data_IF_883944285399
#
_entry.id   IF_883944285399
#
_cell.length_a   1.000
_cell.length_b   1.000
_cell.length_c   1.000
_cell.angle_alpha   90.00
_cell.angle_beta   90.00
_cell.angle_gamma   90.00
#
_symmetry.space_group_name_H-M   'P 1'
#
loop_
_entity.id
_entity.type
_entity.pdbx_description
1 polymer ?
#
# COMPACT_ATOMS: atom_id res chain seq x y z
N UNK A 1 -49.90 -7.07 -15.01
CA UNK A 1 -49.88 -6.21 -16.07
C UNK A 1 -49.00 -6.44 -17.46
N UNK A 2 -50.06 -6.40 -18.31
CA UNK A 2 -49.16 -6.90 -20.01
C UNK A 2 -48.74 -5.85 -20.33
N UNK A 3 -46.78 -5.62 -20.55
CA UNK A 3 -46.40 -4.53 -21.38
C UNK A 3 -46.40 -4.74 -22.66
N UNK A 4 -46.72 -4.26 -23.02
CA UNK A 4 -46.68 -4.05 -24.43
C UNK A 4 -45.05 -3.82 -24.31
N UNK A 5 -44.58 -4.88 -25.21
CA UNK A 5 -42.94 -4.43 -25.24
C UNK A 5 -42.87 -4.14 -26.63
N UNK A 6 -42.35 -3.41 -27.08
CA UNK A 6 -41.78 -2.42 -27.90
C UNK A 6 -40.50 -3.81 -28.69
N UNK A 7 -40.43 -3.25 -29.71
CA UNK A 7 -39.12 -4.33 -30.66
C UNK A 7 -37.99 -4.39 -29.47
N UNK A 8 -36.84 -5.27 -29.34
CA UNK A 8 -35.97 -4.56 -28.80
C UNK A 8 -34.74 -4.27 -29.66
N UNK A 9 -34.35 -3.17 -29.15
CA UNK A 9 -33.53 -2.43 -30.10
C UNK A 9 -31.55 -3.08 -28.93
N UNK A 10 -31.03 -2.77 -29.85
CA UNK A 10 -29.16 -2.79 -28.78
C UNK A 10 -29.28 -1.40 -27.46
N UNK A 11 -30.00 -0.80 -27.72
CA UNK A 11 -30.02 0.30 -26.74
C UNK A 11 -31.16 -0.03 -25.57
N UNK A 12 -32.15 -0.46 -25.82
CA UNK A 12 -33.51 -1.06 -24.76
C UNK A 12 -32.72 -2.06 -24.02
N UNK A 13 -32.09 -3.25 -24.73
CA UNK A 13 -31.60 -4.19 -23.81
C UNK A 13 -30.88 -3.83 -22.63
N UNK A 14 -29.72 -2.88 -23.76
CA UNK A 14 -28.75 -2.62 -22.59
C UNK A 14 -29.13 -1.61 -21.36
N UNK A 15 -29.75 -0.88 -21.53
CA UNK A 15 -30.84 -0.10 -20.60
C UNK A 15 -31.35 -1.25 -19.51
N UNK A 16 -31.89 -2.22 -20.11
CA UNK A 16 -32.49 -3.20 -18.74
C UNK A 16 -31.38 -3.99 -17.97
N UNK A 17 -30.44 -4.60 -18.94
CA UNK A 17 -29.36 -5.02 -18.13
C UNK A 17 -28.97 -4.79 -17.06
N UNK A 18 -28.35 -2.99 -17.60
CA UNK A 18 -27.84 -1.79 -16.48
C UNK A 18 -28.94 -1.47 -15.35
N UNK A 19 -30.04 -1.58 -15.74
CA UNK A 19 -30.81 -1.39 -14.90
C UNK A 19 -30.96 -2.64 -13.46
N UNK A 20 -31.42 -3.74 -13.98
CA UNK A 20 -30.86 -5.44 -12.96
C UNK A 20 -29.45 -5.16 -12.56
N UNK A 21 -28.53 -5.10 -13.40
CA UNK A 21 -27.20 -4.97 -12.40
C UNK A 21 -26.28 -3.86 -12.09
N UNK A 22 -27.16 -2.69 -11.75
CA UNK A 22 -26.84 -1.45 -11.31
C UNK A 22 -25.69 -0.95 -11.89
N UNK A 23 -25.72 -1.04 -13.40
CA UNK A 23 -24.44 -0.30 -14.40
C UNK A 23 -23.30 -1.32 -13.93
N UNK A 24 -23.73 -2.53 -13.60
CA UNK A 24 -22.17 -3.21 -13.79
C UNK A 24 -22.33 -4.26 -14.70
N UNK A 25 -20.88 -4.59 -15.47
CA UNK A 25 -21.42 -5.62 -16.49
C UNK A 25 -22.24 -6.15 -17.24
N UNK A 26 -22.58 -4.43 -17.96
CA UNK A 26 -23.35 -4.36 -19.45
C UNK A 26 -22.67 -5.37 -20.50
N UNK A 27 -23.45 -5.60 -21.14
CA UNK A 27 -22.46 -6.17 -22.54
C UNK A 27 -22.01 -4.94 -23.64
N UNK A 28 -21.23 -5.61 -24.32
CA UNK A 28 -20.89 -4.29 -25.24
C UNK A 28 -21.70 -4.48 -26.78
N UNK A 29 -22.25 -3.02 -27.21
CA UNK A 29 -23.18 -2.77 -27.97
C UNK A 29 -23.54 -4.03 -29.56
N UNK A 30 -21.55 -4.39 -29.97
CA UNK A 30 -21.74 -5.53 -30.96
C UNK A 30 -22.13 -7.07 -30.36
N UNK A 31 -22.21 -7.36 -28.97
CA UNK A 31 -22.13 -8.93 -28.41
C UNK A 31 -23.98 -8.50 -28.44
N UNK A 32 -24.72 -7.40 -27.82
CA UNK A 32 -25.78 -7.56 -28.11
C UNK A 32 -26.74 -7.66 -29.27
N UNK A 33 -25.93 -6.84 -30.49
CA UNK A 33 -26.15 -6.72 -32.02
C UNK A 33 -26.80 -8.33 -32.22
N UNK A 34 -25.41 -8.96 -32.10
CA UNK A 34 -25.31 -10.53 -32.16
C UNK A 34 -26.27 -10.75 -31.76
N UNK A 35 -26.69 -11.18 -30.44
CA UNK A 35 -27.50 -11.61 -29.64
C UNK A 35 -29.34 -11.46 -30.69
N UNK A 36 -29.70 -10.36 -30.88
CA UNK A 36 -30.55 -9.89 -31.60
C UNK A 36 -30.86 -11.01 -32.81
N UNK A 37 -29.83 -10.78 -33.22
CA UNK A 37 -29.45 -10.97 -34.95
C UNK A 37 -29.62 -12.81 -34.81
N UNK A 38 -28.90 -13.71 -33.71
CA UNK A 38 -29.42 -15.26 -33.31
C UNK A 38 -30.48 -15.83 -32.83
N UNK A 39 -30.52 -14.84 -31.98
CA UNK A 39 -31.89 -15.26 -31.10
C UNK A 39 -33.17 -15.05 -31.57
N UNK A 40 -33.26 -13.52 -32.30
CA UNK A 40 -34.85 -13.31 -32.85
C UNK A 40 -35.26 -11.90 -31.28
N UNK A 41 -36.47 -11.58 -31.90
CA UNK A 41 -37.07 -10.72 -30.68
C UNK A 41 -37.59 -11.23 -30.26
N UNK A 42 -38.08 -12.77 -30.12
CA UNK A 42 -38.30 -13.34 -28.92
C UNK A 42 -38.42 -13.99 -28.26
N UNK A 43 -36.86 -14.67 -28.63
CA UNK A 43 -36.12 -15.10 -27.47
C UNK A 43 -34.90 -14.65 -26.72
N UNK A 44 -34.98 -12.74 -27.04
CA UNK A 44 -33.84 -11.63 -26.64
C UNK A 44 -33.69 -12.04 -24.96
N UNK A 45 -35.56 -11.87 -24.86
CA UNK A 45 -35.55 -11.85 -22.77
C UNK A 45 -35.07 -13.06 -21.87
N UNK A 46 -35.13 -14.09 -22.67
CA UNK A 46 -33.96 -15.77 -22.28
C UNK A 46 -32.67 -15.28 -22.10
N UNK A 47 -32.15 -14.48 -23.47
CA UNK A 47 -30.58 -13.87 -23.35
C UNK A 47 -30.48 -13.05 -22.12
N UNK A 48 -31.22 -11.85 -22.19
CA UNK A 48 -30.99 -10.71 -21.15
C UNK A 48 -30.92 -11.49 -19.69
N UNK A 49 -32.51 -12.23 -19.35
CA UNK A 49 -32.56 -13.57 -18.14
C UNK A 49 -31.11 -14.36 -17.88
N UNK A 50 -30.84 -15.05 -18.51
CA UNK A 50 -29.34 -15.88 -19.13
C UNK A 50 -28.43 -15.17 -18.46
N UNK A 51 -27.96 -13.97 -18.53
CA UNK A 51 -27.17 -13.12 -18.72
C UNK A 51 -27.03 -12.33 -17.33
N UNK A 52 -28.17 -11.97 -16.33
CA UNK A 52 -28.45 -10.80 -15.66
C UNK A 52 -28.57 -11.97 -14.55
N UNK A 53 -29.18 -13.46 -14.55
CA UNK A 53 -28.86 -14.30 -13.46
C UNK A 53 -27.56 -15.02 -13.63
N UNK A 54 -26.89 -15.14 -14.25
CA UNK A 54 -25.31 -15.88 -14.09
C UNK A 54 -24.58 -14.36 -13.64
N UNK A 55 -24.84 -13.14 -14.07
CA UNK A 55 -23.87 -12.34 -12.95
C UNK A 55 -24.53 -11.21 -12.20
N UNK A 56 -26.17 -11.69 -11.42
CA UNK A 56 -26.33 -11.66 -10.19
C UNK A 56 -25.81 -12.94 -9.23
N UNK A 57 -25.89 -13.91 -9.65
CA UNK A 57 -25.26 -15.34 -8.93
C UNK A 57 -23.97 -15.01 -8.69
N UNK A 58 -22.98 -14.28 -9.50
CA UNK A 58 -21.62 -14.40 -10.10
C UNK A 58 -21.45 -13.15 -8.52
N UNK A 59 -22.21 -11.95 -9.16
CA UNK A 59 -21.99 -10.82 -7.78
C UNK A 59 -22.40 -11.22 -6.76
N UNK A 60 -23.42 -11.64 -6.61
CA UNK A 60 -23.78 -11.81 -5.30
C UNK A 60 -22.30 -13.39 -4.62
N UNK A 61 -22.33 -13.90 -5.40
CA UNK A 61 -21.24 -15.03 -4.81
C UNK A 61 -19.79 -14.60 -4.52
N UNK A 62 -19.39 -13.23 -5.15
CA UNK A 62 -18.32 -12.50 -4.73
C UNK A 62 -18.43 -11.57 -4.13
N UNK A 63 -19.75 -10.72 -3.58
CA UNK A 63 -20.08 -10.41 -2.00
C UNK A 63 -20.24 -10.92 -1.02
N UNK A 64 -20.77 -12.30 -1.08
CA UNK A 64 -20.67 -13.35 -0.14
C UNK A 64 -19.48 -13.95 0.23
N UNK A 65 -18.60 -14.50 -0.83
CA UNK A 65 -17.60 -14.45 -0.39
C UNK A 65 -16.73 -13.09 -0.63
N UNK A 66 -16.47 -12.18 0.59
CA UNK A 66 -15.39 -11.53 0.00
C UNK A 66 -13.90 -11.90 -0.32
N UNK A 67 -13.70 -11.78 -1.24
CA UNK A 67 -12.61 -12.54 -1.86
C UNK A 67 -11.02 -12.19 -1.56
N UNK A 68 -11.33 -10.88 -1.06
CA UNK A 68 -10.72 -9.84 -1.08
C UNK A 68 -10.02 -10.03 1.10
N UNK A 69 -9.37 -10.29 1.60
CA UNK A 69 -8.76 -10.49 2.85
C UNK A 69 -9.31 -8.85 3.92
N UNK A 70 -10.27 -8.92 4.46
CA UNK A 70 -10.14 -7.41 5.58
C UNK A 70 -9.44 -7.34 5.88
N UNK A 71 -8.56 -6.25 5.65
CA UNK A 71 -7.11 -5.73 6.61
C UNK A 71 -7.69 -4.53 7.52
N UNK A 72 -6.72 -4.86 8.87
CA UNK A 72 -6.64 -3.92 9.88
C UNK A 72 -5.51 -2.72 9.23
N UNK A 73 -5.50 -1.50 8.89
CA UNK A 73 -5.08 -0.62 8.44
C UNK A 73 -4.51 0.06 9.84
N UNK A 74 -3.45 0.85 10.10
CA UNK A 74 -3.03 1.73 11.26
C UNK A 74 -3.75 1.41 12.69
N UNK A 75 -4.02 0.35 12.41
CA UNK A 75 -4.67 0.07 13.90
C UNK A 75 -3.93 -0.49 14.87
N UNK A 76 -2.88 0.55 15.89
CA UNK A 76 -2.34 0.28 16.76
C UNK A 76 -2.78 0.50 18.17
N UNK A 77 -2.55 -0.44 18.79
CA UNK A 77 -3.14 -0.59 20.16
C UNK A 77 -3.22 0.80 20.85
N UNK A 78 -3.62 1.06 22.05
CA UNK A 78 -3.90 2.17 22.77
C UNK A 78 -2.27 2.65 23.32
N UNK A 79 -1.51 1.72 23.97
CA UNK A 79 -0.19 1.71 24.52
C UNK A 79 0.53 1.53 23.43
N UNK A 80 0.96 1.15 22.12
CA UNK A 80 1.84 1.32 21.21
C UNK A 80 1.16 2.22 20.15
N UNK A 81 0.42 3.01 20.24
CA UNK A 81 -0.12 4.58 19.53
C UNK A 81 0.78 5.50 20.32
N UNK A 82 0.54 5.61 21.87
CA UNK A 82 0.90 6.40 22.86
C UNK A 82 2.34 6.32 22.66
N UNK A 83 3.62 5.48 23.13
CA UNK A 83 4.70 5.17 22.75
C UNK A 83 5.19 5.81 21.15
N UNK A 84 4.52 5.50 20.80
CA UNK A 84 4.96 5.88 18.88
C UNK A 84 4.64 7.40 18.93
N UNK A 85 3.53 7.80 19.08
CA UNK A 85 2.96 9.29 19.05
C UNK A 85 4.61 10.23 19.81
N UNK A 86 4.80 9.85 21.12
CA UNK A 86 6.01 10.43 21.61
C UNK A 86 6.87 10.63 20.64
N UNK A 87 7.70 9.44 20.22
CA UNK A 87 9.21 9.15 19.41
C UNK A 87 8.61 10.07 18.00
N UNK A 88 7.98 10.39 17.10
CA UNK A 88 7.55 10.85 16.46
C UNK A 88 7.37 12.06 16.43
N UNK A 89 6.89 12.95 17.78
CA UNK A 89 6.77 14.08 17.66
C UNK A 89 7.97 14.70 18.60
N UNK A 90 9.00 13.72 18.47
CA UNK A 90 10.90 14.49 19.11
C UNK A 90 10.85 14.66 17.93
N UNK A 91 10.59 14.73 16.55
CA UNK A 91 11.04 14.69 15.43
C UNK A 91 10.75 15.69 14.40
N UNK A 92 9.29 15.50 14.54
CA UNK A 92 7.75 15.89 14.20
C UNK A 92 7.37 16.95 14.80
N UNK A 93 7.51 17.89 14.37
CA UNK A 93 7.06 19.28 14.65
C UNK A 93 5.00 19.10 14.57
N UNK A 94 4.63 18.10 15.84
CA UNK A 94 3.41 17.90 15.42
C UNK A 94 3.04 17.16 17.27
N UNK A 95 1.91 17.09 17.35
CA UNK A 95 1.10 16.30 18.54
C UNK A 95 0.12 15.31 18.11
N UNK A 96 0.00 13.86 19.19
CA UNK A 96 -0.46 13.28 19.22
C UNK A 96 -1.92 13.33 18.11
N UNK A 97 -2.85 14.56 19.19
CA UNK A 97 -4.02 14.61 18.20
C UNK A 97 -3.96 14.79 16.58
N UNK A 98 -2.99 15.18 16.50
CA UNK A 98 -2.67 15.52 14.83
C UNK A 98 -2.12 14.66 14.07
N UNK A 99 -1.02 13.56 14.59
CA UNK A 99 -0.87 11.84 14.65
C UNK A 99 -2.22 11.14 14.06
N UNK A 100 -2.81 11.24 15.09
CA UNK A 100 -4.34 10.80 15.41
C UNK A 100 -4.82 10.91 14.06
N UNK A 101 -5.51 12.50 13.66
CA UNK A 101 -6.39 12.58 12.31
C UNK A 101 -5.75 12.30 11.58
N UNK A 102 -4.11 11.76 10.78
CA UNK A 102 -3.63 11.66 9.98
C UNK A 102 -4.22 10.04 9.90
N UNK A 103 -3.91 9.16 11.32
CA UNK A 103 -4.11 7.75 11.12
C UNK A 103 -5.65 7.09 10.89
N UNK A 104 -6.42 8.18 11.80
CA UNK A 104 -7.69 8.14 11.63
C UNK A 104 -8.45 8.22 9.83
N UNK A 105 -7.73 9.12 9.29
CA UNK A 105 -8.15 10.21 7.97
C UNK A 105 -7.83 8.43 7.09
N UNK A 106 -6.58 7.78 7.06
CA UNK A 106 -6.00 6.82 6.18
C UNK A 106 -6.43 5.76 6.73
N UNK A 107 -7.08 5.31 7.56
CA UNK A 107 -8.13 3.46 8.09
C UNK A 107 -9.22 4.49 7.31
N UNK A 108 -9.96 5.13 7.69
CA UNK A 108 -11.34 5.54 7.20
C UNK A 108 -11.76 5.55 5.35
N UNK A 109 -10.12 6.14 5.10
CA UNK A 109 -10.28 5.98 3.38
C UNK A 109 -9.36 4.98 3.01
N UNK A 110 -8.68 3.48 3.36
CA UNK A 110 -7.99 3.05 2.82
C UNK A 110 -8.65 2.07 2.05
N UNK A 111 -9.40 1.79 1.94
CA UNK A 111 -10.26 1.21 0.79
C UNK A 111 -10.85 1.63 -0.47
N UNK A 112 -11.43 3.04 -0.63
CA UNK A 112 -11.87 3.54 -1.37
C UNK A 112 -10.48 4.14 -3.00
N UNK A 113 -11.34 4.19 -3.89
CA UNK A 113 -10.55 4.31 -5.28
C UNK A 113 -10.23 4.70 -6.05
N UNK A 114 -10.48 6.28 -5.11
CA UNK A 114 -9.87 7.56 -5.87
C UNK A 114 -9.34 8.60 -4.80
N UNK A 115 -9.36 8.25 -3.46
CA UNK A 115 -8.68 9.12 -2.19
C UNK A 115 -8.18 8.19 -1.29
N UNK A 116 -6.84 9.13 -1.09
CA UNK A 116 -6.94 10.61 -0.81
C UNK A 116 -5.72 10.84 -2.01
N UNK A 117 -5.69 12.35 -2.60
CA UNK A 117 -4.73 13.26 -3.23
C UNK A 117 -3.37 12.95 -2.15
N UNK A 118 -2.20 13.15 -2.45
CA UNK A 118 -0.96 13.31 -1.21
C UNK A 118 -1.15 14.14 0.28
N UNK A 119 -1.59 13.97 1.17
CA UNK A 119 -1.69 14.09 2.46
C UNK A 119 -0.39 15.51 2.36
N UNK A 120 -0.46 16.98 2.19
CA UNK A 120 -0.21 18.10 2.29
C UNK A 120 -0.21 18.84 3.17
N UNK A 121 1.07 18.89 3.90
CA UNK A 121 1.27 19.61 5.16
C UNK A 121 2.95 20.88 5.09
N UNK A 122 2.23 21.73 6.03
CA UNK A 122 3.45 22.65 6.31
C UNK A 122 5.04 22.01 6.79
N UNK A 123 5.56 22.42 5.58
CA UNK A 123 7.46 22.55 5.87
C UNK A 123 7.52 22.63 7.37
N UNK A 124 6.76 23.57 8.10
CA UNK A 124 7.16 23.12 9.25
C UNK A 124 6.62 22.22 10.52
N UNK A 125 6.60 21.06 9.64
CA UNK A 125 5.63 19.81 10.32
C UNK A 125 7.44 19.10 10.50
N UNK A 126 8.54 19.32 9.77
CA UNK A 126 9.63 19.18 10.49
C UNK A 126 10.78 19.79 10.15
N UNK A 127 11.34 20.20 11.51
CA UNK A 127 12.61 20.84 11.76
C UNK A 127 13.82 20.37 11.85
N UNK A 128 14.23 20.88 10.25
CA UNK A 128 16.21 20.20 10.58
C UNK A 128 17.18 20.92 11.75
N UNK A 129 17.44 20.25 11.23
CA UNK A 129 19.34 20.42 11.87
C UNK A 129 20.89 21.11 10.96
N UNK A 130 21.04 22.07 11.35
CA UNK A 130 22.17 23.05 10.73
C UNK A 130 21.62 23.78 9.58
N UNK A 131 22.24 25.21 9.45
CA UNK A 131 21.86 26.10 8.82
C UNK A 131 21.74 25.59 7.50
N UNK A 132 22.94 25.60 6.88
CA UNK A 132 22.99 25.06 5.51
C UNK A 132 22.10 23.41 4.69
N UNK A 133 21.83 23.25 5.76
CA UNK A 133 20.70 21.75 5.76
C UNK A 133 19.03 22.38 5.51
N UNK A 134 19.07 23.72 6.75
CA UNK A 134 17.75 24.27 6.84
C UNK A 134 17.57 24.98 5.51
N UNK A 135 18.38 25.72 4.68
CA UNK A 135 18.18 26.51 3.56
C UNK A 135 17.97 25.62 2.38
N UNK A 136 18.75 24.55 2.71
CA UNK A 136 18.05 23.38 1.25
C UNK A 136 17.54 22.92 1.48
N UNK A 137 16.72 22.60 2.80
CA UNK A 137 15.41 22.11 2.78
C UNK A 137 14.21 23.25 2.34
N UNK A 138 14.42 24.23 2.70
CA UNK A 138 13.47 25.25 2.52
C UNK A 138 13.00 25.46 1.36
N UNK A 139 14.52 25.61 0.57
CA UNK A 139 14.12 26.11 -1.07
C UNK A 139 14.27 24.42 -1.42
N UNK A 140 14.03 23.70 -1.59
CA UNK A 140 14.04 22.22 -2.46
C UNK A 140 12.52 22.03 -2.88
N UNK A 141 12.56 21.74 -4.44
CA UNK A 141 11.32 21.78 -4.94
C UNK A 141 10.72 20.53 -4.81
N UNK A 142 11.04 19.80 -3.87
CA UNK A 142 10.04 18.83 -3.00
C UNK A 142 10.52 18.08 -1.88
N UNK A 143 9.78 18.06 -1.08
CA UNK A 143 9.95 17.33 0.61
C UNK A 143 8.89 16.27 0.35
N UNK A 144 9.21 14.80 0.71
CA UNK A 144 8.21 13.49 1.13
C UNK A 144 9.01 13.21 2.81
N UNK A 145 8.18 13.16 3.35
CA UNK A 145 8.03 12.36 4.20
C UNK A 145 6.98 11.21 4.45
N UNK A 146 7.35 9.95 5.10
CA UNK A 146 6.29 9.16 5.74
C UNK A 146 5.93 8.57 7.33
N UNK A 147 4.93 8.52 7.34
CA UNK A 147 5.04 8.06 8.87
C UNK A 147 4.40 6.97 8.61
N UNK A 148 5.73 6.22 9.99
CA UNK A 148 5.12 4.52 9.84
C UNK A 148 3.44 4.12 9.65
N UNK A 149 3.74 2.90 9.16
CA UNK A 149 1.90 1.62 9.35
C UNK A 149 1.88 0.63 9.28
N UNK A 150 0.76 -0.06 10.25
CA UNK A 150 0.70 -1.07 10.29
C UNK A 150 -0.31 -2.03 9.84
N UNK A 151 -0.31 -2.81 9.46
CA UNK A 151 -1.13 -3.50 8.33
C UNK A 151 -1.00 -5.33 8.89
N UNK A 152 -2.43 -5.60 9.12
CA UNK A 152 -2.51 -7.22 9.57
C UNK A 152 -4.23 -7.55 9.04
N UNK A 153 -4.09 -8.89 8.82
CA UNK A 153 -5.17 -9.61 8.21
C UNK A 153 -6.44 -9.37 9.51
N UNK A 154 -7.36 -9.06 9.03
CA UNK A 154 -8.79 -8.68 9.99
C UNK A 154 -9.55 -10.03 10.81
N UNK A 155 -8.82 -10.93 11.16
CA UNK A 155 -9.43 -12.20 11.51
C UNK A 155 -8.79 -12.30 12.90
N UNK A 156 -9.50 -13.42 13.39
CA UNK A 156 -9.99 -14.28 14.81
C UNK A 156 -8.74 -13.89 15.99
N UNK A 157 -7.40 -13.97 15.51
CA UNK A 157 -6.30 -13.68 16.13
C UNK A 157 -5.62 -12.41 16.72
N UNK A 158 -5.61 -12.49 17.88
CA UNK A 158 -5.69 -11.50 19.24
C UNK A 158 -4.21 -10.82 19.36
N UNK A 159 -3.33 -11.76 19.02
CA UNK A 159 -1.59 -12.15 19.43
C UNK A 159 -1.23 -12.46 17.82
N UNK A 160 -0.83 -11.44 16.60
CA UNK A 160 -0.28 -11.65 16.03
C UNK A 160 1.48 -11.23 15.74
N UNK A 161 2.59 -11.92 15.63
CA UNK A 161 4.06 -11.70 15.70
C UNK A 161 4.08 -10.28 14.92
N UNK A 162 4.80 -9.34 15.10
CA UNK A 162 5.17 -8.17 14.34
C UNK A 162 6.31 -8.66 13.37
N UNK A 163 6.04 -8.72 12.38
CA UNK A 163 7.27 -8.25 11.33
C UNK A 163 7.73 -7.21 10.66
N UNK A 164 9.02 -6.35 11.29
CA UNK A 164 9.04 -5.15 10.35
C UNK A 164 9.74 -4.84 8.99
N UNK A 165 9.16 -4.54 7.87
CA UNK A 165 9.97 -3.99 6.90
C UNK A 165 10.17 -2.40 6.99
N UNK A 166 11.46 -2.47 6.36
CA UNK A 166 12.01 -1.12 6.22
C UNK A 166 12.52 -0.36 5.13
N UNK A 167 11.84 0.61 4.71
CA UNK A 167 12.32 0.97 3.50
C UNK A 167 13.03 2.21 3.39
N UNK A 168 13.64 2.43 2.62
CA UNK A 168 14.93 3.69 2.69
C UNK A 168 14.61 4.79 3.26
N UNK A 169 13.79 5.29 2.44
CA UNK A 169 13.29 6.84 1.90
C UNK A 169 11.94 6.96 1.56
N UNK A 170 11.17 8.62 2.02
CA UNK A 170 9.51 8.62 1.36
C UNK A 170 10.01 9.41 0.02
N UNK A 171 10.57 8.86 -0.88
CA UNK A 171 11.04 8.99 -2.30
C UNK A 171 9.83 9.80 -2.98
N UNK A 172 9.67 11.32 -3.74
CA UNK A 172 8.67 11.76 -4.49
C UNK A 172 8.75 12.65 -5.43
N UNK A 173 7.98 12.61 -6.53
CA UNK A 173 7.97 13.05 -7.84
C UNK A 173 8.01 14.54 -7.90
N UNK A 174 6.50 14.74 -7.58
CA UNK A 174 5.60 15.86 -7.45
C UNK A 174 6.11 17.18 -7.60
N UNK A 175 7.43 17.66 -6.93
CA UNK A 175 6.83 19.33 -6.38
C UNK A 175 6.05 19.73 -5.97
N UNK A 176 6.37 20.68 -5.18
CA UNK A 176 5.10 21.41 -3.89
C UNK A 176 6.06 21.84 -3.33
N UNK A 177 5.42 23.33 -2.80
CA UNK A 177 6.09 24.33 -2.00
C UNK A 177 5.90 23.75 -0.37
N UNK A 178 4.76 23.01 -0.10
CA UNK A 178 4.75 21.86 0.63
C UNK A 178 5.00 20.62 0.79
N UNK A 179 4.93 19.93 2.07
CA UNK A 179 5.69 18.71 2.43
C UNK A 179 4.62 17.75 2.19
N UNK A 180 5.15 16.76 1.54
CA UNK A 180 3.66 15.76 0.99
C UNK A 180 4.09 14.81 2.06
N UNK A 181 3.37 14.27 2.73
CA UNK A 181 2.98 13.36 3.94
C UNK A 181 2.48 12.23 3.32
N UNK A 182 3.18 10.99 3.90
CA UNK A 182 2.11 9.34 3.50
C UNK A 182 3.18 8.41 4.21
N UNK A 183 2.65 7.49 4.14
CA UNK A 183 2.85 6.34 4.47
C UNK A 183 3.91 5.21 3.36
N UNK A 184 5.12 4.36 3.99
CA UNK A 184 5.90 3.88 3.05
C UNK A 184 5.45 2.88 1.74
N UNK A 185 6.29 3.25 0.75
CA UNK A 185 5.33 2.37 -0.47
C UNK A 185 3.98 3.08 -0.79
N UNK A 186 3.13 4.33 -0.29
CA UNK A 186 2.01 4.80 0.02
C UNK A 186 0.79 3.80 0.02
N UNK A 187 0.84 3.12 0.99
CA UNK A 187 0.48 2.56 1.42
C UNK A 187 -1.08 2.21 1.46
N UNK A 188 -1.03 3.60 2.47
CA UNK A 188 -2.37 4.26 2.48
C UNK A 188 -3.45 4.13 1.65
N UNK A 189 -3.03 4.31 0.31
CA UNK A 189 -3.46 4.42 -1.06
C UNK A 189 -3.88 3.18 -2.04
N UNK A 190 -5.33 2.80 -2.39
CA UNK A 190 -5.70 1.80 -2.64
C UNK A 190 -4.49 1.41 -4.19
N UNK A 191 -5.21 3.15 -4.59
CA UNK A 191 -4.40 2.99 -6.39
C UNK A 191 -2.97 2.18 -6.22
N UNK A 192 -1.82 2.67 -5.12
CA UNK A 192 -0.92 2.08 -4.77
C UNK A 192 -0.29 0.53 -4.91
N UNK A 193 -2.01 0.41 -3.83
CA UNK A 193 -1.60 -0.88 -3.77
C UNK A 193 -2.11 -2.22 -4.77
N UNK A 194 -3.32 -1.55 -5.27
CA UNK A 194 -3.59 -2.58 -6.99
C UNK A 194 -3.38 -2.32 -7.89
N UNK A 195 -2.87 -0.73 -8.47
CA UNK A 195 -3.21 -0.24 -10.01
C UNK A 195 -1.71 0.19 -10.57
N UNK A 196 -1.24 0.98 -9.08
CA UNK A 196 0.29 1.38 -9.66
C UNK A 196 1.65 0.51 -9.83
N UNK A 197 1.51 0.62 -10.94
CA UNK A 197 2.68 -0.91 -11.17
C UNK A 197 3.67 -0.49 -10.43
N UNK A 198 4.56 0.30 -10.16
CA UNK A 198 5.95 0.78 -9.65
C UNK A 198 5.60 -0.05 -7.75
N UNK A 199 4.50 0.79 -7.55
CA UNK A 199 4.01 0.07 -6.10
C UNK A 199 3.44 -0.99 -5.59
N UNK A 200 2.09 -1.57 -6.40
CA UNK A 200 1.55 -3.12 -6.37
C UNK A 200 2.33 -3.78 -5.70
N UNK A 201 3.60 -4.34 -6.07
CA UNK A 201 4.66 -5.88 -5.97
C UNK A 201 5.23 -5.28 -4.75
N UNK A 202 5.02 -4.47 -3.90
CA UNK A 202 5.51 -4.13 -2.69
C UNK A 202 4.49 -4.94 -1.61
N UNK A 203 2.96 -4.59 -1.71
CA UNK A 203 1.90 -5.15 -1.56
C UNK A 203 1.74 -6.45 -1.48
N UNK A 204 2.13 -6.99 -2.78
CA UNK A 204 2.17 -8.52 -3.16
C UNK A 204 2.60 -9.13 -2.28
N UNK A 205 4.04 -8.89 -1.99
CA UNK A 205 4.95 -9.51 -1.08
C UNK A 205 4.33 -9.20 0.02
N UNK A 206 4.12 -8.46 0.75
CA UNK A 206 3.36 -8.20 2.57
C UNK A 206 2.45 -8.98 1.96
N UNK A 207 1.23 -8.82 1.77
CA UNK A 207 0.41 -9.86 1.38
C UNK A 207 1.20 -11.79 1.65
N UNK A 208 2.31 -12.03 1.34
CA UNK A 208 2.20 -12.92 1.46
C UNK A 208 2.63 -13.23 3.07
N UNK A 209 3.46 -12.64 3.80
CA UNK A 209 3.36 -12.23 5.47
C UNK A 209 2.17 -11.98 6.17
N UNK A 210 0.92 -11.37 5.58
CA UNK A 210 -0.10 -11.45 6.24
C UNK A 210 -0.91 -12.36 5.70
N UNK A 211 -0.68 -13.14 5.34
CA UNK A 211 -1.53 -14.96 4.89
C UNK A 211 -0.68 -16.13 5.89
N UNK A 212 0.54 -15.67 6.12
CA UNK A 212 1.63 -16.14 7.06
C UNK A 212 0.92 -16.01 8.73
N UNK A 213 0.14 -14.79 8.87
CA UNK A 213 -0.48 -14.70 10.04
C UNK A 213 0.22 -14.00 10.47
N UNK A 214 1.51 -13.09 10.47
CA UNK A 214 1.96 -11.97 10.72
C UNK A 214 1.27 -10.81 10.99
N UNK A 215 1.25 -9.90 11.91
CA UNK A 215 1.18 -8.04 11.43
C UNK A 215 2.64 -7.58 10.95
N UNK A 216 2.60 -6.71 9.76
CA UNK A 216 3.21 -6.12 9.03
C UNK A 216 3.48 -4.86 9.83
N UNK A 217 4.82 -4.24 10.05
CA UNK A 217 5.17 -2.84 10.43
C UNK A 217 5.92 -2.36 9.48
N UNK A 218 5.29 -1.21 8.92
CA UNK A 218 6.25 -0.55 7.83
C UNK A 218 6.78 1.10 7.88
N UNK A 219 8.00 0.93 7.76
CA UNK A 219 8.56 2.42 8.40
C UNK A 219 9.52 2.49 7.46
N UNK A 220 10.12 4.03 7.25
CA UNK A 220 11.41 4.04 6.77
C UNK A 220 12.59 4.42 7.61
N UNK A 221 13.44 4.07 7.34
CA UNK A 221 15.14 4.53 8.02
C UNK A 221 14.91 5.83 8.22
N UNK A 222 15.11 7.02 6.52
CA UNK A 222 15.04 8.19 6.84
C UNK A 222 13.58 8.69 6.75
N UNK A 223 12.68 9.71 7.85
CA UNK A 223 11.85 9.73 7.89
C UNK A 223 11.92 11.17 6.53
N UNK A 224 12.35 11.50 6.08
CA UNK A 224 12.13 12.87 5.12
C UNK A 224 13.16 12.21 4.10
N UNK A 225 12.44 12.92 2.77
CA UNK A 225 13.27 12.59 1.07
C UNK A 225 13.22 13.88 1.05
N UNK A 226 14.22 14.94 0.82
CA UNK A 226 14.36 16.12 0.22
C UNK A 226 15.02 15.77 -1.73
N UNK A 227 14.63 16.12 -2.27
CA UNK A 227 14.91 16.79 -3.80
C UNK A 227 15.84 17.60 -3.73
N UNK A 228 16.32 17.06 -4.85
CA UNK A 228 18.19 17.97 -5.20
C UNK A 228 17.55 19.03 -6.59
N UNK A 229 17.60 20.18 -6.03
CA UNK A 229 17.18 20.73 -7.21
C UNK A 229 17.76 20.56 -8.91
N UNK A 230 17.37 21.03 -9.68
CA UNK A 230 17.33 20.59 -11.49
C UNK A 230 17.57 18.80 -11.37
N UNK A 231 17.28 18.01 -10.54
CA UNK A 231 17.39 16.55 -10.63
C UNK A 231 16.33 15.80 -10.27
N UNK A 232 15.40 14.80 -11.22
CA UNK A 232 14.43 14.53 -10.83
C UNK A 232 13.90 13.28 -9.93
N UNK A 233 15.52 12.23 -9.21
CA UNK A 233 15.40 11.77 -8.51
C UNK A 233 17.02 11.12 -7.53
N UNK A 234 16.97 12.46 -6.90
CA UNK A 234 18.18 12.55 -6.46
C UNK A 234 18.22 13.37 -5.16
N UNK A 235 18.40 12.53 -4.09
CA UNK A 235 18.25 13.27 -2.85
C UNK A 235 19.13 13.65 -2.62
N UNK A 236 18.78 15.06 -1.74
CA UNK A 236 20.14 15.71 -0.87
C UNK A 236 21.09 14.54 0.38
N UNK A 237 22.08 14.59 0.80
CA UNK A 237 22.29 14.23 1.89
C UNK A 237 22.13 14.58 3.33
N UNK A 238 21.82 14.17 4.28
CA UNK A 238 20.55 14.48 5.45
C UNK A 238 21.70 14.72 6.56
N UNK A 239 22.86 14.39 6.29
CA UNK A 239 23.80 15.19 7.61
C UNK A 239 23.54 14.87 8.96
N UNK A 240 23.73 15.27 9.88
CA UNK A 240 23.22 14.75 11.29
C UNK A 240 21.55 14.37 11.67
N UNK A 241 20.84 15.23 10.65
CA UNK A 241 19.34 14.33 10.50
C UNK A 241 19.41 12.95 10.32
N UNK A 242 20.54 12.49 9.45
CA UNK A 242 19.98 10.80 9.05
C UNK A 242 20.48 10.36 10.75
N UNK A 243 21.18 10.76 11.67
CA UNK A 243 21.66 10.05 13.18
C UNK A 243 20.16 10.21 13.83
N UNK A 244 19.74 11.29 13.91
CA UNK A 244 18.15 11.54 14.72
C UNK A 244 17.29 10.51 14.05
N UNK A 245 16.94 10.32 12.49
CA UNK A 245 16.66 9.55 12.35
C UNK A 245 16.72 7.83 12.41
N UNK A 246 18.38 7.25 12.80
CA UNK A 246 18.27 6.00 13.36
C UNK A 246 17.98 6.31 14.71
N UNK A 247 18.12 7.22 15.82
CA UNK A 247 17.73 7.20 16.66
C UNK A 247 16.83 6.78 16.95
N UNK A 248 15.85 7.52 16.88
CA UNK A 248 13.98 7.11 16.51
C UNK A 248 13.89 5.94 15.62
N UNK A 249 14.27 5.60 14.87
CA UNK A 249 13.82 4.34 14.15
C UNK A 249 14.47 2.75 15.73
N UNK A 250 15.04 3.39 16.46
CA UNK A 250 15.50 2.29 17.09
C UNK A 250 14.36 2.16 18.50
N UNK A 251 14.50 3.33 18.86
CA UNK A 251 12.84 3.57 19.45
C UNK A 251 11.80 2.90 19.01
N UNK A 252 11.74 2.97 17.98
CA UNK A 252 10.19 2.78 17.11
C UNK A 252 10.26 1.20 16.92
N UNK A 253 11.13 0.50 16.91
CA UNK A 253 11.65 -0.69 16.67
C UNK A 253 11.48 -1.27 17.69
N UNK A 254 11.51 -0.66 19.22
CA UNK A 254 11.60 -1.64 20.58
C UNK A 254 9.74 -1.22 20.48
N UNK A 255 9.37 -0.27 20.16
CA UNK A 255 7.77 -0.76 20.53
C UNK A 255 6.84 -1.42 19.65
N UNK A 256 7.34 -1.86 18.35
CA UNK A 256 6.83 -2.68 17.59
C UNK A 256 7.34 -4.37 17.94
N UNK A 257 8.10 -4.09 18.78
CA UNK A 257 8.49 -5.81 19.67
C UNK A 257 8.75 -6.61 17.97
N UNK A 258 9.55 -7.04 17.10
CA UNK A 258 9.50 -7.30 15.99
C UNK A 258 10.10 -9.20 16.14
N UNK A 259 9.93 -9.84 15.39
CA UNK A 259 10.30 -11.09 15.30
C UNK A 259 11.39 -11.24 14.29
N UNK A 260 10.81 -10.31 13.24
CA UNK A 260 12.14 -10.21 12.20
C UNK A 260 12.12 -8.92 11.66
N UNK A 261 13.21 -8.07 11.70
CA UNK A 261 13.40 -7.45 10.42
C UNK A 261 13.76 -7.12 8.82
N UNK A 262 13.01 -7.05 7.77
CA UNK A 262 13.59 -6.61 6.96
C UNK A 262 14.06 -5.36 6.28
N UNK A 263 15.23 -5.96 5.92
CA UNK A 263 15.46 -4.26 4.70
C UNK A 263 15.18 -4.82 3.25
N UNK A 264 14.66 -4.37 2.34
CA UNK A 264 14.59 -4.03 0.89
C UNK A 264 15.80 -3.01 0.56
N UNK A 265 17.13 -3.18 -0.30
CA UNK A 265 17.99 -3.14 -0.94
C UNK A 265 19.31 -2.40 0.21
N UNK A 266 20.51 -2.54 -0.51
CA UNK A 266 21.48 -2.44 0.26
C UNK A 266 21.60 -1.42 1.22
N UNK A 267 21.28 -0.10 0.82
CA UNK A 267 21.18 1.51 2.05
C UNK A 267 20.46 0.63 3.24
N UNK A 268 18.90 0.47 2.96
CA UNK A 268 18.66 0.09 4.02
C UNK A 268 18.97 -1.12 4.70
N UNK A 269 19.76 -1.89 4.58
CA UNK A 269 20.65 -3.25 5.20
C UNK A 269 21.88 -2.60 5.94
N UNK A 270 22.90 -1.29 5.03
CA UNK A 270 23.97 -1.21 5.73
C UNK A 270 23.59 0.00 7.13
N UNK A 271 22.21 0.95 7.11
CA UNK A 271 21.79 1.42 7.68
C UNK A 271 21.26 0.79 9.15
N UNK A 272 20.58 0.10 8.87
CA UNK A 272 20.06 -0.85 9.82
C UNK A 272 21.51 -1.46 10.52
N UNK A 273 22.50 -1.98 10.32
CA UNK A 273 23.79 -2.62 10.77
C UNK A 273 24.15 -1.53 11.69
N UNK A 274 24.18 -0.46 11.61
CA UNK A 274 24.48 0.12 12.83
C UNK A 274 23.35 0.31 14.30
N UNK A 275 22.71 0.33 14.11
CA UNK A 275 21.96 -0.07 15.41
C UNK A 275 21.79 -1.11 16.32
N UNK A 276 22.05 -1.46 17.47
CA UNK A 276 22.29 -2.68 18.21
C UNK A 276 21.37 -3.16 18.61
N UNK A 277 20.60 -3.99 17.49
CA UNK A 277 19.44 -4.42 17.78
C UNK A 277 19.44 -5.87 17.68
N UNK A 278 18.71 -6.99 18.65
CA UNK A 278 18.78 -8.42 19.19
C UNK A 278 18.18 -9.45 18.13
N UNK A 279 17.30 -8.41 17.41
CA UNK A 279 16.10 -8.75 16.55
C UNK A 279 16.71 -9.50 15.09
N UNK A 280 16.46 -10.69 14.67
CA UNK A 280 16.66 -11.29 13.35
C UNK A 280 16.84 -10.27 12.30
N UNK A 281 17.64 -10.30 11.27
CA UNK A 281 17.26 -9.37 10.15
C UNK A 281 17.53 -10.12 8.81
N UNK A 282 16.63 -9.96 7.88
CA UNK A 282 17.12 -10.63 6.63
C UNK A 282 16.96 -9.33 5.62
N UNK A 283 18.27 -9.17 4.34
CA UNK A 283 18.01 -8.41 3.89
C UNK A 283 17.97 -9.41 2.60
N UNK A 284 17.01 -8.35 1.32
CA UNK A 284 16.53 -8.53 0.50
C UNK A 284 16.72 -7.66 -0.54
N UNK A 285 16.81 -8.29 -2.06
CA UNK A 285 16.77 -7.07 -3.21
C UNK A 285 15.81 -6.10 -3.32
N UNK A 286 16.26 -4.98 -3.31
CA UNK A 286 14.91 -3.79 -3.91
C UNK A 286 14.02 -4.28 -4.32
N UNK A 287 12.40 -4.37 -4.22
CA UNK A 287 11.37 -4.63 -5.43
C UNK A 287 11.20 -4.38 -6.62
N UNK A 288 11.72 -2.86 -6.62
CA UNK A 288 11.82 -2.32 -7.94
C UNK A 288 12.06 -2.71 -9.24
N UNK A 289 11.71 -1.89 -10.20
CA UNK A 289 12.01 -2.58 -11.47
C UNK A 289 13.16 -2.24 -12.07
N UNK A 290 13.69 -1.22 -11.38
CA UNK A 290 15.11 -0.46 -11.89
C UNK A 290 16.54 -1.43 -11.44
N UNK A 291 16.27 -2.26 -9.71
CA UNK A 291 17.07 -3.40 -9.54
C UNK A 291 17.43 -4.11 -10.00
N UNK A 292 18.95 -4.19 -11.35
CA UNK A 292 19.57 -4.86 -11.79
C UNK A 292 19.58 -6.06 -11.27
N UNK A 293 19.66 -6.39 -9.96
CA UNK A 293 20.28 -7.84 -9.09
C UNK A 293 19.31 -8.64 -9.75
N UNK A 294 17.63 -8.32 -9.76
CA UNK A 294 16.80 -9.17 -10.17
C UNK A 294 17.02 -9.93 -11.19
N UNK A 295 17.82 -9.70 -12.55
CA UNK A 295 17.93 -10.43 -13.44
C UNK A 295 19.06 -11.49 -12.60
N UNK A 296 20.49 -11.67 -12.60
CA UNK A 296 21.39 -12.43 -11.75
C UNK A 296 20.37 -13.46 -10.93
N UNK A 297 20.10 -12.79 -9.80
CA UNK A 297 18.86 -13.59 -8.62
C UNK A 297 18.14 -14.90 -9.49
N UNK A 298 17.34 -14.22 -10.81
CA UNK A 298 16.66 -14.76 -11.39
C UNK A 298 17.41 -15.97 -12.68
N UNK A 299 18.12 -15.83 -12.54
CA UNK A 299 19.05 -16.67 -13.35
C UNK A 299 19.03 -15.75 -15.12
N UNK A 300 19.33 -14.74 -15.11
CA UNK A 300 19.17 -14.60 -16.55
C UNK A 300 17.84 -14.09 -16.89
N UNK A 301 16.62 -14.90 -16.45
CA UNK A 301 15.40 -14.37 -16.79
C UNK A 301 14.89 -12.88 -16.23
N UNK A 302 14.25 -12.54 -17.27
CA UNK A 302 13.40 -11.33 -17.48
C UNK A 302 12.45 -10.90 -15.78
N UNK A 303 12.61 -10.11 -15.18
CA UNK A 303 12.22 -9.67 -13.77
C UNK A 303 10.91 -9.51 -14.23
N UNK A 304 9.66 -9.88 -13.75
CA UNK A 304 8.47 -9.86 -13.78
C UNK A 304 7.66 -9.72 -12.25
N UNK A 305 6.87 -9.34 -11.95
CA UNK A 305 6.14 -9.24 -10.87
C UNK A 305 6.08 -10.52 -10.23
N UNK A 306 5.31 -11.47 -10.98
CA UNK A 306 4.91 -12.79 -10.37
C UNK A 306 6.52 -13.80 -9.99
N UNK A 307 7.81 -14.07 -10.83
CA UNK A 307 9.00 -14.25 -9.84
C UNK A 307 9.35 -13.79 -8.94
N UNK A 308 9.51 -12.57 -9.23
CA UNK A 308 10.05 -12.30 -7.92
C UNK A 308 9.16 -12.14 -6.70
N UNK A 309 7.36 -12.39 -6.67
CA UNK A 309 6.60 -12.79 -5.84
C UNK A 309 6.98 -14.34 -5.24
N UNK A 310 7.21 -15.18 -6.10
CA UNK A 310 7.82 -16.84 -6.15
C UNK A 310 9.35 -16.68 -5.65
N UNK A 311 10.33 -16.00 -5.76
CA UNK A 311 11.36 -16.05 -5.21
C UNK A 311 10.89 -15.74 -3.88
N UNK A 312 10.18 -14.73 -3.70
CA UNK A 312 10.24 -13.65 -1.93
C UNK A 312 9.81 -15.06 -1.09
N UNK A 313 8.37 -15.87 -1.77
CA UNK A 313 7.88 -16.76 -0.83
C UNK A 313 8.69 -18.20 -0.80
N UNK A 314 9.43 -18.63 -1.50
CA UNK A 314 10.50 -18.97 -1.37
C UNK A 314 11.67 -19.31 -0.46
N UNK A 315 11.87 -17.71 -0.36
CA UNK A 315 12.64 -17.15 0.89
C UNK A 315 12.13 -17.31 2.27
N UNK A 316 10.74 -17.13 2.46
CA UNK A 316 10.05 -16.99 3.44
C UNK A 316 9.03 -18.26 3.68
N UNK A 317 9.30 -19.27 3.11
CA UNK A 317 8.58 -20.62 3.32
C UNK A 317 8.62 -21.21 4.71
N UNK A 318 9.61 -21.28 5.10
CA UNK A 318 9.64 -21.77 6.70
C UNK A 318 9.81 -21.16 7.88
N UNK A 319 9.40 -20.01 7.05
CA UNK A 319 8.66 -18.72 8.36
C UNK A 319 7.43 -19.20 8.70
N UNK A 320 7.11 -19.71 10.14
CA UNK A 320 5.98 -19.83 10.57
C UNK A 320 6.21 -19.02 11.98
N UNK A 321 4.55 -18.07 12.02
CA UNK A 321 4.77 -17.44 13.43
C UNK A 321 4.62 -18.77 14.65
N UNK A 322 5.24 -18.50 15.28
CA UNK A 322 5.37 -18.96 16.57
C UNK A 322 4.21 -18.26 17.55
N UNK A 323 2.63 -18.56 17.36
CA UNK A 323 1.50 -18.41 18.17
C UNK A 323 2.10 -18.68 19.06
N UNK A 324 2.63 -17.97 20.33
CA UNK A 324 2.76 -18.06 21.80
C UNK A 324 1.14 -17.37 22.54
N UNK A 325 0.55 -18.93 22.49
CA UNK A 325 -0.60 -18.79 23.33
C UNK A 325 -0.33 -17.88 24.70
N UNK A 326 -0.01 -16.97 24.89
CA UNK A 326 0.17 -16.31 26.41
C UNK A 326 -0.89 -15.65 27.02
#
# INVERSE_FOLDING_TARGET
MNHSSGPHTVETVRQEIAKELKGKKIPQRQTIAKWLEESGQERISDRIEEHVSYWKNHIIQTSTLNPYPSYAFCKFSPTEFSELSKVLCSVFNTSRAQLETFYNSWRDTFDLPDYPQPQMVSRSFFSPEGQEFCERYNNAPMVGSDLPSLIELNNTCSHKPTIVILAQDPLRSQQSDKLELGTPFGFHAKGCRESHRATKLYFKMVDVLLRKGYRVYLTDIFKIWIRQAGKQNRGIPLGSNADRFLNILEEELKIGDPVALITWGKQAANEIKKLPLKVNRFNFPHPSGGNRCWSTILNGQRATHANKVKYWQSKIKDWEPNWTNQ
#
